data_IF_348589578450
#
_entry.id   IF_348589578450
#
_cell.length_a   1.000
_cell.length_b   1.000
_cell.length_c   1.000
_cell.angle_alpha   90.00
_cell.angle_beta   90.00
_cell.angle_gamma   90.00
#
_symmetry.space_group_name_H-M   'P 1'
#
loop_
_entity.id
_entity.type
_entity.pdbx_description
1 polymer ?
#
# COMPACT_ATOMS: atom_id res chain seq x y z
N UNK A 1 -3.76 -11.05 -11.99
CA UNK A 1 -2.29 -11.59 -11.71
C UNK A 1 -1.83 -11.64 -10.31
N UNK A 2 -1.42 -12.19 -9.54
CA UNK A 2 -0.98 -12.09 -8.35
C UNK A 2 0.06 -11.11 -8.03
N UNK A 3 0.31 -10.59 -6.67
CA UNK A 3 1.08 -9.60 -6.86
C UNK A 3 2.29 -10.07 -6.55
N UNK A 4 2.66 -12.14 -6.10
CA UNK A 4 4.07 -11.95 -6.16
C UNK A 4 4.28 -11.87 -7.78
N UNK A 5 3.75 -12.59 -8.56
CA UNK A 5 4.32 -12.91 -9.99
C UNK A 5 4.30 -11.52 -10.58
N UNK A 6 3.68 -10.21 -10.21
CA UNK A 6 4.04 -8.64 -10.50
C UNK A 6 5.37 -8.48 -10.02
N UNK A 7 5.95 -8.80 -8.94
CA UNK A 7 6.79 -8.39 -8.31
C UNK A 7 8.33 -9.05 -8.71
N UNK A 8 8.08 -10.56 -8.86
CA UNK A 8 9.20 -11.27 -9.75
C UNK A 8 9.39 -11.17 -10.82
N UNK A 9 8.18 -10.74 -12.05
CA UNK A 9 8.69 -9.86 -13.25
C UNK A 9 9.41 -8.89 -12.98
N UNK A 10 9.03 -7.90 -12.67
CA UNK A 10 9.49 -6.85 -12.78
C UNK A 10 10.68 -6.43 -11.99
N UNK A 11 11.36 -7.53 -10.64
CA UNK A 11 12.53 -7.43 -10.08
C UNK A 11 13.45 -8.22 -11.38
N UNK A 12 12.92 -8.69 -12.73
CA UNK A 12 14.09 -9.34 -12.93
C UNK A 12 14.65 -8.08 -13.66
N UNK A 13 13.78 -6.77 -14.28
CA UNK A 13 14.16 -5.96 -14.80
C UNK A 13 14.79 -4.70 -14.03
N UNK A 14 14.12 -4.79 -13.06
CA UNK A 14 15.02 -3.25 -12.44
C UNK A 14 15.05 -3.44 -10.91
N UNK A 15 15.63 -2.69 -9.86
CA UNK A 15 15.09 -2.48 -8.53
C UNK A 15 13.26 -2.35 -7.99
N UNK A 16 13.18 -2.73 -7.28
CA UNK A 16 11.63 -2.44 -6.89
C UNK A 16 11.64 -1.33 -6.04
N UNK A 17 10.81 -0.32 -6.61
CA UNK A 17 10.93 1.22 -5.37
C UNK A 17 9.08 0.87 -4.45
N UNK A 18 8.74 0.93 -3.41
CA UNK A 18 7.76 0.66 -2.56
C UNK A 18 7.56 2.02 -1.82
N UNK A 19 6.59 2.39 -1.49
CA UNK A 19 5.96 3.34 -0.76
C UNK A 19 5.00 2.95 0.41
N UNK A 20 5.66 2.99 1.53
CA UNK A 20 5.02 2.56 2.59
C UNK A 20 4.40 4.35 3.16
N UNK A 21 2.87 4.01 3.06
CA UNK A 21 2.20 4.85 3.32
C UNK A 21 1.34 4.90 4.68
N UNK A 22 1.14 5.24 5.94
CA UNK A 22 0.68 5.26 7.36
C UNK A 22 -0.62 5.90 7.67
N UNK A 23 -1.94 5.53 7.24
CA UNK A 23 -3.14 6.21 7.47
C UNK A 23 -3.21 6.29 9.01
N UNK A 24 -2.62 6.16 9.50
CA UNK A 24 -2.43 6.45 11.28
C UNK A 24 -1.95 7.66 11.72
N UNK A 25 -1.37 8.14 10.63
CA UNK A 25 0.18 9.61 11.21
C UNK A 25 -0.41 10.41 10.16
N UNK A 26 -0.92 10.26 8.89
CA UNK A 26 -1.73 11.11 7.75
C UNK A 26 -2.99 11.36 7.71
N UNK A 27 -3.49 12.55 7.28
CA UNK A 27 -4.95 13.04 6.67
C UNK A 27 -4.65 12.37 5.29
N UNK A 28 -6.52 12.11 5.02
CA UNK A 28 -6.78 11.56 4.15
C UNK A 28 -6.20 12.13 2.53
N UNK A 29 -6.52 13.43 2.64
CA UNK A 29 -5.45 14.49 1.45
C UNK A 29 -3.89 14.25 1.33
N UNK A 30 -3.70 14.58 2.25
CA UNK A 30 -1.91 14.14 2.46
C UNK A 30 -1.89 12.61 2.21
N UNK A 31 -2.47 11.72 1.94
CA UNK A 31 -1.74 10.39 1.78
C UNK A 31 -1.98 10.12 0.21
N UNK A 32 -3.34 11.23 -0.45
CA UNK A 32 -3.48 10.83 -1.35
C UNK A 32 -2.37 11.75 -2.67
N UNK A 33 -1.84 12.89 -1.97
CA UNK A 33 -0.95 13.82 -2.74
C UNK A 33 0.32 13.05 -2.65
N UNK A 34 0.65 12.61 -2.16
CA UNK A 34 1.81 11.94 -1.85
C UNK A 34 1.92 10.68 -2.38
N UNK A 35 0.34 9.49 -2.15
CA UNK A 35 0.28 8.25 -3.53
C UNK A 35 0.42 8.91 -4.98
N UNK A 36 -0.35 9.82 -5.01
CA UNK A 36 0.06 10.63 -6.60
C UNK A 36 1.18 10.73 -6.90
N UNK A 37 1.88 11.79 -6.21
CA UNK A 37 3.14 12.25 -6.33
C UNK A 37 4.16 10.63 -6.54
N UNK A 38 4.30 10.06 -5.43
CA UNK A 38 5.41 9.20 -5.66
C UNK A 38 4.73 8.18 -6.92
N UNK A 39 3.39 7.70 -7.12
CA UNK A 39 3.12 7.01 -7.95
C UNK A 39 4.01 7.69 -9.71
N UNK A 40 3.75 8.88 -9.81
CA UNK A 40 4.51 9.91 -11.01
C UNK A 40 5.76 9.82 -11.09
N UNK A 41 6.64 9.90 -9.90
CA UNK A 41 7.99 9.57 -9.78
C UNK A 41 8.62 7.99 -10.10
N UNK A 42 7.46 7.15 -9.95
CA UNK A 42 7.56 5.33 -10.95
C UNK A 42 7.67 5.00 -9.78
N UNK A 43 7.27 5.00 -8.21
CA UNK A 43 7.31 3.80 -7.83
C UNK A 43 6.66 2.45 -8.30
N UNK A 44 7.07 0.99 -8.28
CA UNK A 44 6.25 0.21 -8.34
C UNK A 44 4.51 -0.40 -7.67
N UNK A 45 4.91 0.23 -6.28
CA UNK A 45 3.32 -0.61 -5.43
C UNK A 45 3.89 0.67 -4.18
N UNK A 46 2.52 0.56 -3.32
CA UNK A 46 2.44 1.33 -2.64
C UNK A 46 2.02 -0.18 -1.26
N UNK A 47 2.40 0.58 0.00
CA UNK A 47 2.52 -0.34 0.97
C UNK A 47 1.61 0.76 1.94
N UNK A 48 0.47 0.24 2.83
CA UNK A 48 -0.45 0.64 3.52
C UNK A 48 -0.17 -0.16 4.70
N UNK A 49 0.26 0.83 5.82
CA UNK A 49 0.16 0.35 7.35
C UNK A 49 1.48 0.99 8.23
N UNK A 50 2.10 -0.21 9.08
CA UNK A 50 2.97 0.63 9.96
C UNK A 50 3.00 1.21 11.25
N UNK A 51 1.63 1.48 11.55
CA UNK A 51 0.99 2.20 13.19
C UNK A 51 0.19 1.35 13.97
N UNK A 52 0.33 1.44 15.20
CA UNK A 52 -0.58 1.06 16.52
C UNK A 52 -1.80 1.35 16.30
N UNK A 53 -2.28 2.58 15.48
CA UNK A 53 -3.45 3.43 15.76
C UNK A 53 -4.00 3.50 13.83
N UNK A 54 -4.55 2.19 13.68
CA UNK A 54 -4.79 1.67 12.37
C UNK A 54 -6.19 1.35 12.51
N UNK A 55 -7.35 2.09 12.22
CA UNK A 55 -8.61 2.01 11.87
C UNK A 55 -8.46 0.77 10.65
N UNK A 56 -10.05 -0.18 10.30
CA UNK A 56 -10.31 -0.55 9.65
C UNK A 56 -10.47 0.45 8.54
N UNK A 57 -11.38 1.25 8.47
CA UNK A 57 -11.83 2.22 7.68
C UNK A 57 -10.89 3.07 6.76
N UNK A 58 -10.17 3.46 8.30
CA UNK A 58 -9.34 4.55 7.66
C UNK A 58 -7.96 3.71 6.15
N UNK A 59 -7.97 2.59 6.58
CA UNK A 59 -7.11 1.70 6.15
C UNK A 59 -7.86 1.34 4.42
N UNK A 60 -9.23 0.88 4.22
CA UNK A 60 -9.81 0.89 3.35
C UNK A 60 -9.96 2.05 2.64
N UNK A 61 -10.21 3.03 2.99
CA UNK A 61 -10.60 4.47 2.49
C UNK A 61 -9.36 4.84 1.69
N UNK A 62 -7.69 4.52 2.24
CA UNK A 62 -6.75 4.66 1.88
C UNK A 62 -6.38 3.81 1.17
N UNK A 63 -6.25 2.81 0.95
CA UNK A 63 -6.68 1.28 0.01
C UNK A 63 -7.45 1.97 -1.55
N UNK A 64 -8.33 2.18 -1.25
CA UNK A 64 -9.41 2.90 -2.42
C UNK A 64 -9.03 4.56 -2.86
N UNK A 65 -8.65 4.78 -2.27
CA UNK A 65 -8.09 6.63 -3.10
C UNK A 65 -6.89 6.22 -4.08
N UNK A 66 -5.92 5.25 -3.13
CA UNK A 66 -4.93 4.65 -4.26
C UNK A 66 -5.39 4.46 -5.10
N UNK A 67 -6.14 3.19 -5.47
CA UNK A 67 -7.18 2.60 -6.45
C UNK A 67 -7.38 3.40 -7.55
N UNK A 68 -8.67 4.69 -6.79
CA UNK A 68 -8.80 5.54 -7.98
C UNK A 68 -7.87 6.68 -8.61
N UNK A 69 -6.78 6.63 -8.04
CA UNK A 69 -5.51 7.71 -8.51
C UNK A 69 -4.70 6.94 -9.37
N UNK A 70 -4.39 5.25 -9.20
CA UNK A 70 -3.12 4.84 -9.68
C UNK A 70 -3.76 3.06 -10.07
N UNK A 71 -3.23 2.37 -10.88
CA UNK A 71 -3.27 0.89 -11.17
C UNK A 71 -2.35 0.39 -10.34
N UNK A 72 -1.14 0.52 -9.39
CA UNK A 72 -0.92 -0.13 -8.70
C UNK A 72 -0.43 -0.85 -7.67
N UNK A 73 -0.10 -2.04 -7.86
CA UNK A 73 -0.23 -3.04 -6.84
C UNK A 73 -0.91 -2.13 -4.69
N UNK A 74 -1.59 -2.08 -4.54
CA UNK A 74 -1.65 -1.85 -2.69
C UNK A 74 -1.82 -3.29 -2.18
N UNK A 75 -0.19 -2.68 -1.39
CA UNK A 75 -0.09 -3.97 -0.20
C UNK A 75 -0.27 -3.94 1.13
N UNK A 76 -0.70 -4.48 1.69
CA UNK A 76 -1.34 -4.23 3.22
C UNK A 76 0.32 -4.18 4.32
N UNK A 77 0.51 -3.75 4.62
CA UNK A 77 1.65 -4.55 6.21
C UNK A 77 1.18 -4.05 7.15
N UNK A 78 0.50 -4.99 7.88
CA UNK A 78 -0.39 -5.00 9.11
C UNK A 78 1.03 -5.25 10.16
N UNK A 79 1.02 -4.16 11.22
CA UNK A 79 1.11 -4.30 12.34
C UNK A 79 0.91 -5.44 13.23
N UNK A 80 -0.56 -5.65 13.14
CA UNK A 80 -1.80 -6.15 14.13
C UNK A 80 -2.70 -6.32 13.35
N UNK A 81 -3.49 -7.50 14.09
CA UNK A 81 -4.58 -8.62 12.86
C UNK A 81 -5.33 -8.05 13.00
N UNK A 82 -5.87 -6.73 13.69
CA UNK A 82 -7.17 -5.95 13.10
C UNK A 82 -7.20 -4.84 12.25
N UNK A 83 -6.14 -4.85 11.63
CA UNK A 83 -6.23 -3.90 10.67
C UNK A 83 -5.85 -4.77 9.24
N UNK A 84 -6.07 -5.80 8.83
CA UNK A 84 -6.46 -6.52 7.63
C UNK A 84 -7.16 -5.95 7.13
N UNK A 85 -7.25 -4.91 6.28
CA UNK A 85 -8.31 -4.96 4.93
C UNK A 85 -8.81 -5.96 3.92
N UNK A 86 -9.84 -6.08 3.72
CA UNK A 86 -10.21 -6.83 2.36
C UNK A 86 -10.23 -6.15 1.03
N UNK A 87 -9.76 -5.13 0.97
CA UNK A 87 -9.62 -4.02 -0.38
C UNK A 87 -8.09 -3.78 -1.32
N UNK A 88 -7.47 -4.67 -0.21
CA UNK A 88 -5.93 -4.79 -0.54
C UNK A 88 -5.68 -5.48 -1.81
N UNK A 89 -4.83 -5.98 -2.59
CA UNK A 89 -4.47 -6.58 -3.55
C UNK A 89 -3.74 -7.61 -3.18
N UNK A 90 -2.93 -7.32 -2.38
CA UNK A 90 -1.93 -8.41 -1.03
C UNK A 90 -1.63 -7.76 0.36
N UNK A 91 -1.03 -8.74 1.26
CA UNK A 91 -0.66 -8.64 2.35
C UNK A 91 0.85 -9.51 2.50
N UNK A 92 1.43 -8.67 3.04
CA UNK A 92 2.89 -9.05 3.67
C UNK A 92 2.69 -9.20 5.16
N UNK A 93 2.55 -11.09 5.17
CA UNK A 93 2.57 -11.70 6.25
C UNK A 93 4.04 -12.17 7.02
N UNK A 94 3.73 -10.88 8.02
CA UNK A 94 5.38 -10.99 8.36
C UNK A 94 5.03 -10.80 10.05
N UNK A 95 4.07 -11.12 10.42
CA UNK A 95 3.61 -11.50 11.76
C UNK A 95 4.37 -12.78 12.15
N UNK A 96 5.20 -12.57 13.04
CA UNK A 96 5.67 -14.02 14.00
C UNK A 96 5.86 -13.63 15.34
#
# INVERSE_FOLDING_TARGET
>A
MSVHDYIIKRREKKPLHFTLLDPGKMGSDELVELATQTANVGTDGFMVGGSTDLSLEKVDSAVDAIKEITHLPVILFPTHASSVSGKADAIFLCLF
#
